data_IF_537749226531
#
_entry.id   IF_537749226531
#
_cell.length_a   1.000
_cell.length_b   1.000
_cell.length_c   1.000
_cell.angle_alpha   90.00
_cell.angle_beta   90.00
_cell.angle_gamma   90.00
#
_symmetry.space_group_name_H-M   'P 1'
#
loop_
_entity.id
_entity.type
_entity.pdbx_description
1 polymer ?
#
# COMPACT_ATOMS: atom_id res chain seq x y z
N UNK A 1 55.74 -4.91 26.91
CA UNK A 1 54.93 -3.79 26.31
C UNK A 1 53.38 -3.63 26.43
N UNK A 2 52.70 -3.03 27.27
CA UNK A 2 51.34 -2.94 27.34
C UNK A 2 50.30 -2.70 25.77
N UNK A 3 49.96 -3.55 25.89
CA UNK A 3 48.70 -3.34 24.78
C UNK A 3 47.28 -2.95 25.42
N UNK A 4 47.48 -1.28 24.92
CA UNK A 4 46.38 -0.67 25.60
C UNK A 4 45.05 -1.25 25.10
N UNK A 5 44.09 -1.53 25.40
CA UNK A 5 42.80 -1.86 25.02
C UNK A 5 42.21 -0.74 24.28
N UNK A 6 42.00 -1.16 23.22
CA UNK A 6 41.09 -0.07 22.15
C UNK A 6 39.66 0.21 22.88
N UNK A 7 39.41 1.44 23.53
CA UNK A 7 38.59 1.83 23.64
C UNK A 7 37.98 2.84 22.40
N UNK A 8 37.27 2.53 21.51
CA UNK A 8 36.20 3.17 20.97
C UNK A 8 35.61 4.45 21.93
N UNK A 9 36.24 6.00 21.05
CA UNK A 9 35.50 7.20 21.43
C UNK A 9 35.11 7.52 20.22
N UNK A 10 33.64 8.37 20.15
CA UNK A 10 33.18 9.01 19.31
C UNK A 10 33.76 9.96 17.72
N UNK A 11 34.89 10.56 18.33
CA UNK A 11 35.63 11.25 17.30
C UNK A 11 36.44 10.32 16.10
N UNK A 12 36.61 9.06 16.74
CA UNK A 12 37.34 7.98 15.98
C UNK A 12 36.90 7.11 14.26
N UNK A 13 35.81 7.53 14.29
CA UNK A 13 34.83 6.47 13.26
C UNK A 13 35.50 6.64 12.02
N UNK A 14 35.63 7.47 11.77
CA UNK A 14 36.34 7.57 10.56
C UNK A 14 37.90 6.83 10.20
N UNK A 15 38.83 7.14 10.98
CA UNK A 15 40.35 6.52 11.25
C UNK A 15 39.82 4.76 11.04
N UNK A 16 38.86 4.14 12.21
CA UNK A 16 38.78 2.98 12.74
C UNK A 16 37.93 2.88 11.54
N UNK A 17 37.00 2.95 10.64
CA UNK A 17 36.20 2.45 9.32
C UNK A 17 37.50 1.88 8.34
N UNK A 18 38.37 3.48 8.04
CA UNK A 18 39.09 3.40 7.40
C UNK A 18 40.78 2.23 7.15
N UNK A 19 40.90 1.99 8.37
CA UNK A 19 41.73 1.02 9.01
C UNK A 19 40.81 -0.17 8.19
N UNK A 20 39.75 -0.65 8.97
CA UNK A 20 39.00 -1.88 8.99
C UNK A 20 39.12 -2.28 7.47
N UNK A 21 38.54 -1.53 6.66
CA UNK A 21 38.66 -1.69 5.14
C UNK A 21 39.67 -1.63 4.20
N UNK A 22 40.95 -0.72 4.93
CA UNK A 22 42.37 -1.51 4.23
C UNK A 22 42.84 -2.62 4.46
N UNK A 23 42.56 -2.96 5.93
CA UNK A 23 43.26 -4.39 6.09
C UNK A 23 43.03 -5.56 5.66
N UNK A 24 44.53 -6.48 5.33
CA UNK A 24 44.10 -7.76 4.52
C UNK A 24 43.37 -8.70 5.08
N UNK A 25 42.91 -8.21 6.51
CA UNK A 25 42.13 -9.60 7.23
C UNK A 25 40.59 -9.23 6.28
N UNK A 26 40.59 -8.20 6.93
CA UNK A 26 39.12 -7.83 6.28
C UNK A 26 38.84 -7.69 4.71
N UNK A 27 39.70 -7.48 3.45
CA UNK A 27 40.07 -7.52 2.34
C UNK A 27 39.77 -9.60 1.80
N UNK A 28 40.68 -10.29 2.71
CA UNK A 28 40.15 -11.78 2.63
C UNK A 28 39.09 -12.26 2.36
N UNK A 29 38.30 -11.79 3.41
CA UNK A 29 37.00 -12.01 3.79
C UNK A 29 35.70 -11.58 3.59
N UNK A 30 35.55 -9.95 2.62
CA UNK A 30 34.84 -8.96 2.95
C UNK A 30 35.21 -8.81 1.28
N UNK A 31 34.03 -7.96 0.71
CA UNK A 31 34.43 -7.09 -0.37
C UNK A 31 34.08 -5.97 -0.58
N UNK A 32 33.60 -5.43 0.53
CA UNK A 32 33.25 -4.14 1.10
C UNK A 32 32.30 -3.64 2.52
N UNK A 33 31.98 -3.08 2.98
CA UNK A 33 31.01 -2.58 3.94
C UNK A 33 29.88 -2.06 3.35
N UNK A 34 28.72 -2.22 4.01
CA UNK A 34 27.47 -1.85 3.68
C UNK A 34 26.96 -1.09 4.73
N UNK A 35 26.33 0.10 5.22
CA UNK A 35 25.88 0.55 6.00
C UNK A 35 24.44 0.86 5.95
N UNK A 36 23.47 0.63 6.83
CA UNK A 36 22.34 0.70 6.80
C UNK A 36 22.19 1.64 8.18
N UNK A 37 21.28 2.63 7.59
CA UNK A 37 20.91 3.52 8.71
C UNK A 37 19.57 3.79 8.84
N UNK A 38 18.71 3.40 9.71
CA UNK A 38 17.23 3.72 9.79
C UNK A 38 17.02 4.65 10.72
N UNK A 39 15.99 5.54 10.12
CA UNK A 39 15.86 6.64 11.16
C UNK A 39 16.25 7.74 10.90
N UNK A 40 17.81 7.92 9.88
CA UNK A 40 19.06 8.84 9.75
C UNK A 40 18.27 10.23 9.80
N UNK A 41 16.49 10.57 9.54
CA UNK A 41 16.36 11.55 9.54
C UNK A 41 15.87 12.46 11.47
N UNK A 42 15.58 11.30 11.94
CA UNK A 42 16.13 11.74 13.39
C UNK A 42 17.06 12.10 13.77
N UNK A 43 18.08 11.72 13.85
CA UNK A 43 19.16 12.02 14.03
C UNK A 43 20.16 13.12 13.54
N UNK A 44 19.18 13.40 12.09
CA UNK A 44 19.25 14.78 11.18
C UNK A 44 19.00 16.21 12.19
N UNK A 45 17.84 15.56 12.62
CA UNK A 45 16.94 16.41 13.39
C UNK A 45 17.04 17.15 14.98
N UNK A 46 18.07 15.87 15.29
CA UNK A 46 18.46 16.27 17.05
C UNK A 46 19.80 16.89 16.88
N UNK A 47 20.50 16.88 15.87
CA UNK A 47 21.94 17.43 15.50
C UNK A 47 22.80 16.33 16.52
N UNK A 48 22.35 15.04 16.72
CA UNK A 48 23.31 13.92 17.50
C UNK A 48 24.66 13.77 16.94
N UNK A 49 25.02 14.27 15.70
CA UNK A 49 26.35 14.19 15.07
C UNK A 49 26.95 15.51 15.53
N UNK A 50 28.22 15.70 15.54
CA UNK A 50 28.74 16.87 14.85
C UNK A 50 29.10 17.05 13.58
N UNK A 51 28.72 18.20 13.00
CA UNK A 51 29.08 18.02 11.80
C UNK A 51 29.98 17.48 10.84
N UNK A 52 31.14 17.73 11.56
CA UNK A 52 32.67 17.62 11.49
C UNK A 52 32.90 15.87 10.55
N UNK A 53 31.95 14.66 12.34
CA UNK A 53 32.43 14.12 11.53
C UNK A 53 30.82 12.94 10.73
N UNK A 54 30.09 13.99 10.54
CA UNK A 54 29.24 13.44 9.36
C UNK A 54 29.77 14.10 7.93
N UNK A 55 30.30 14.95 7.92
CA UNK A 55 30.91 16.09 6.54
C UNK A 55 32.05 15.05 6.37
N UNK A 56 32.82 14.73 7.37
CA UNK A 56 34.08 13.86 7.55
C UNK A 56 34.30 12.45 7.28
N UNK A 57 32.77 11.72 7.53
CA UNK A 57 32.59 10.64 7.03
C UNK A 57 31.79 10.31 5.48
N UNK A 58 31.18 11.17 5.26
CA UNK A 58 31.14 11.62 3.59
C UNK A 58 32.07 11.46 2.93
N UNK A 59 32.73 13.12 2.98
CA UNK A 59 33.93 12.91 2.08
C UNK A 59 35.04 11.90 2.10
N UNK A 60 35.41 11.29 3.40
CA UNK A 60 36.44 10.18 3.16
C UNK A 60 36.20 8.56 3.30
N UNK A 61 34.94 8.41 3.80
CA UNK A 61 35.09 6.85 3.47
C UNK A 61 33.60 7.28 2.55
N UNK A 62 32.52 7.54 2.31
CA UNK A 62 31.57 6.93 1.01
C UNK A 62 32.42 7.65 -0.32
N UNK A 63 32.92 9.20 -0.68
CA UNK A 63 33.46 9.70 -1.21
C UNK A 63 34.72 8.42 -2.46
N UNK A 64 35.47 8.36 -1.12
CA UNK A 64 36.98 7.63 -1.55
C UNK A 64 37.20 6.47 -1.42
N UNK A 65 36.33 5.92 -1.02
CA UNK A 65 36.14 4.61 -0.67
C UNK A 65 35.20 3.70 -1.71
N UNK A 66 35.52 3.15 -2.19
CA UNK A 66 35.15 2.31 -3.39
C UNK A 66 34.24 1.25 -2.74
N UNK A 67 34.68 0.71 -1.95
CA UNK A 67 34.08 -0.64 -1.20
C UNK A 67 32.90 -0.45 0.08
N UNK A 68 33.06 0.71 0.13
CA UNK A 68 32.14 1.36 1.41
C UNK A 68 30.73 1.80 1.02
N UNK A 69 29.55 1.47 1.28
CA UNK A 69 28.36 1.95 0.77
C UNK A 69 27.21 2.47 2.44
N UNK A 70 26.99 3.73 2.47
CA UNK A 70 26.22 4.19 2.77
C UNK A 70 24.96 4.75 2.55
N UNK A 71 23.79 4.14 3.46
CA UNK A 71 22.67 4.03 2.89
C UNK A 71 21.39 4.38 4.54
N UNK A 72 20.62 5.61 4.57
CA UNK A 72 20.10 6.58 5.42
C UNK A 72 18.82 6.70 5.01
N UNK A 73 17.63 6.12 5.91
CA UNK A 73 16.54 6.14 5.45
C UNK A 73 16.42 7.89 6.05
N UNK A 74 15.20 8.41 5.27
CA UNK A 74 14.78 10.01 6.30
C UNK A 74 13.40 10.48 5.39
N UNK A 75 12.60 10.87 6.03
CA UNK A 75 11.11 10.64 5.89
C UNK A 75 11.08 11.86 5.30
N UNK A 76 11.98 13.04 5.27
CA UNK A 76 11.57 14.48 4.26
C UNK A 76 12.97 14.64 3.64
N UNK A 77 12.97 15.14 2.44
CA UNK A 77 13.78 16.13 1.72
C UNK A 77 15.15 16.15 2.13
N UNK A 78 16.35 15.95 2.16
CA UNK A 78 17.47 16.06 2.89
C UNK A 78 17.44 17.87 2.96
N UNK A 79 17.22 18.68 2.03
CA UNK A 79 16.57 20.46 2.01
C UNK A 79 16.21 20.91 3.16
N UNK A 80 15.28 19.60 3.50
CA UNK A 80 14.36 20.62 4.46
C UNK A 80 15.20 20.18 5.48
N UNK A 81 15.53 19.65 5.68
CA UNK A 81 17.05 19.53 7.17
C UNK A 81 17.87 20.97 7.52
N UNK A 82 17.62 21.62 6.22
CA UNK A 82 18.73 22.66 5.43
C UNK A 82 18.44 23.93 7.18
N UNK A 83 17.43 24.28 7.49
CA UNK A 83 17.32 25.14 8.43
C UNK A 83 17.95 24.73 9.85
N UNK A 84 18.59 23.46 9.96
CA UNK A 84 19.32 23.02 10.80
C UNK A 84 21.03 23.68 10.81
N UNK A 85 20.95 23.63 9.77
CA UNK A 85 22.50 23.78 8.89
C UNK A 85 22.78 25.01 8.63
N UNK A 86 23.34 25.71 8.10
CA UNK A 86 24.04 26.91 7.36
C UNK A 86 23.45 25.87 5.46
N UNK A 87 22.78 27.43 5.21
CA UNK A 87 22.45 27.00 3.86
C UNK A 87 23.49 26.56 2.94
N UNK A 88 24.70 26.84 3.02
CA UNK A 88 25.68 26.52 2.22
C UNK A 88 26.20 24.82 2.65
N UNK A 89 26.44 24.69 4.30
CA UNK A 89 26.41 22.98 4.59
C UNK A 89 25.20 22.07 3.89
N UNK A 90 24.30 22.79 4.12
CA UNK A 90 23.35 21.25 3.49
C UNK A 90 23.53 21.86 2.00
N UNK A 91 23.77 22.26 1.18
CA UNK A 91 23.76 22.05 -0.57
C UNK A 91 25.25 21.52 -0.50
N UNK A 92 26.39 21.64 0.22
CA UNK A 92 27.46 20.74 0.14
C UNK A 92 26.92 19.21 0.47
N UNK A 93 26.40 18.75 1.61
CA UNK A 93 25.66 17.45 1.74
C UNK A 93 24.93 17.21 1.06
N UNK A 94 23.84 17.68 0.67
CA UNK A 94 23.19 16.96 -0.84
C UNK A 94 23.41 17.00 -1.98
N UNK A 95 24.66 17.86 -2.49
CA UNK A 95 25.27 17.77 -3.24
C UNK A 95 26.27 16.15 -3.60
N UNK A 96 26.68 15.93 -1.97
CA UNK A 96 27.20 14.25 -1.97
C UNK A 96 26.16 13.25 -1.96
N UNK A 97 25.08 13.29 -1.39
CA UNK A 97 23.86 12.36 -0.80
C UNK A 97 23.20 11.80 -2.75
N UNK A 98 22.80 10.76 -3.11
CA UNK A 98 22.39 10.28 -4.07
C UNK A 98 21.06 9.89 -3.32
N UNK A 99 19.69 11.01 -3.15
CA UNK A 99 18.53 10.91 -3.00
C UNK A 99 17.95 9.80 -3.59
N UNK A 100 17.40 8.68 -3.11
CA UNK A 100 16.42 7.76 -3.64
C UNK A 100 15.22 7.73 -3.09
N UNK A 101 14.48 8.07 -3.83
CA UNK A 101 12.99 8.10 -3.29
C UNK A 101 12.66 6.76 -3.14
N UNK A 102 12.22 6.09 -1.93
CA UNK A 102 11.22 4.93 -1.70
C UNK A 102 9.62 5.26 -2.49
N UNK A 103 9.61 5.25 -3.42
CA UNK A 103 8.46 5.18 -3.98
C UNK A 103 7.69 4.10 -4.24
N UNK A 104 6.26 3.52 -3.95
CA UNK A 104 5.77 2.28 -4.46
C UNK A 104 6.11 1.80 -5.80
N UNK A 105 7.31 2.27 -6.49
CA UNK A 105 7.14 1.77 -7.99
C UNK A 105 7.71 0.06 -7.75
N UNK A 106 7.68 -0.73 -8.52
CA UNK A 106 8.28 -2.20 -8.14
C UNK A 106 8.14 -3.08 -6.36
N UNK A 107 6.70 -2.11 -5.90
CA UNK A 107 5.78 -2.74 -4.98
C UNK A 107 5.46 -4.25 -5.22
N UNK A 108 5.16 -4.53 -6.16
CA UNK A 108 4.25 -5.63 -6.88
C UNK A 108 5.43 -6.96 -6.82
N UNK A 109 6.85 -6.19 -7.06
CA UNK A 109 8.03 -7.20 -6.96
C UNK A 109 8.18 -8.24 -5.79
N UNK A 110 7.51 -7.46 -4.59
CA UNK A 110 8.17 -7.42 -3.46
C UNK A 110 7.08 -8.76 -2.73
N UNK A 111 5.74 -7.85 -3.48
CA UNK A 111 4.63 -8.60 -2.89
C UNK A 111 4.36 -10.06 -3.53
N UNK A 112 4.80 -10.12 -5.24
CA UNK A 112 4.76 -11.38 -5.52
C UNK A 112 6.13 -12.13 -5.08
N UNK A 113 6.72 -11.99 -4.08
CA UNK A 113 8.21 -12.52 -3.18
C UNK A 113 7.07 -13.12 -2.50
N UNK A 114 6.20 -12.70 -2.16
CA UNK A 114 5.62 -12.43 -0.42
C UNK A 114 4.63 -14.10 -0.88
N UNK A 115 3.80 -13.71 -1.87
CA UNK A 115 2.64 -14.50 -1.96
C UNK A 115 3.04 -15.49 -2.80
N UNK A 116 3.99 -16.28 -2.74
CA UNK A 116 4.52 -17.29 -3.42
C UNK A 116 3.51 -18.42 -4.57
N UNK A 117 3.25 -18.07 -5.76
CA UNK A 117 2.16 -18.51 -6.23
C UNK A 117 2.61 -20.19 -7.20
N UNK A 118 2.74 -21.40 -6.53
CA UNK A 118 3.04 -22.10 -7.32
C UNK A 118 2.02 -22.58 -8.31
N UNK A 119 2.87 -21.95 -10.02
CA UNK A 119 1.86 -22.43 -10.98
C UNK A 119 2.25 -23.55 -11.38
N UNK A 120 2.80 -24.69 -10.99
CA UNK A 120 2.95 -25.94 -11.43
C UNK A 120 2.54 -27.02 -10.45
N UNK A 121 1.66 -26.43 -9.49
CA UNK A 121 0.51 -27.45 -8.68
C UNK A 121 -0.83 -27.88 -9.16
N UNK A 122 -0.90 -28.88 -9.12
CA UNK A 122 -2.43 -29.65 -9.37
C UNK A 122 -3.60 -28.48 -9.88
N UNK A 123 -3.40 -28.46 -8.77
CA UNK A 123 -4.77 -27.45 -8.25
C UNK A 123 -4.75 -25.96 -9.09
N UNK A 124 -3.42 -25.65 -9.59
CA UNK A 124 -2.87 -24.28 -10.40
C UNK A 124 -3.24 -25.02 -11.56
N UNK A 125 -2.64 -25.90 -12.28
CA UNK A 125 -2.60 -26.80 -13.62
C UNK A 125 -4.25 -27.08 -14.27
N UNK A 126 -5.28 -27.37 -13.22
CA UNK A 126 -6.69 -28.38 -13.51
C UNK A 126 -7.74 -26.87 -13.15
N UNK A 127 -7.26 -25.96 -12.51
CA UNK A 127 -8.66 -25.17 -11.67
C UNK A 127 -8.23 -23.70 -12.37
N UNK A 128 -7.13 -22.94 -12.01
CA UNK A 128 -6.93 -21.81 -12.40
C UNK A 128 -6.36 -21.29 -13.99
N UNK A 129 -5.26 -22.55 -14.41
CA UNK A 129 -4.94 -21.85 -15.56
C UNK A 129 -6.31 -21.91 -16.93
N UNK A 130 -7.04 -22.52 -16.81
CA UNK A 130 -8.05 -22.76 -17.84
C UNK A 130 -8.65 -21.67 -17.69
N UNK A 131 -8.75 -21.03 -16.59
CA UNK A 131 -9.38 -19.34 -16.39
C UNK A 131 -8.58 -18.14 -16.71
N UNK A 132 -7.15 -18.46 -16.92
CA UNK A 132 -6.51 -17.29 -17.11
C UNK A 132 -6.69 -16.21 -18.35
N UNK A 133 -7.91 -16.54 -18.84
CA UNK A 133 -7.92 -15.66 -19.95
C UNK A 133 -9.17 -14.59 -19.41
N UNK A 134 -9.39 -14.80 -18.07
CA UNK A 134 -10.27 -13.53 -17.14
C UNK A 134 -9.38 -12.32 -17.39
N UNK A 135 -8.23 -12.60 -16.78
CA UNK A 135 -7.13 -11.92 -16.57
C UNK A 135 -7.07 -10.66 -17.69
N UNK A 136 -7.14 -11.37 -19.22
CA UNK A 136 -6.90 -10.74 -20.56
C UNK A 136 -8.55 -9.27 -20.40
N UNK A 137 -9.20 -9.37 -19.46
CA UNK A 137 -10.88 -8.52 -19.28
C UNK A 137 -10.24 -7.68 -18.22
N UNK A 138 -9.38 -7.98 -17.33
CA UNK A 138 -9.26 -7.10 -16.26
C UNK A 138 -8.05 -6.05 -16.36
N UNK A 139 -6.92 -6.00 -17.71
CA UNK A 139 -6.16 -5.63 -18.07
C UNK A 139 -6.06 -4.22 -18.45
N UNK A 140 -7.39 -3.95 -19.23
CA UNK A 140 -7.80 -2.54 -20.21
C UNK A 140 -8.21 -1.95 -18.69
N UNK A 141 -8.69 -2.09 -17.90
CA UNK A 141 -9.65 -1.43 -17.02
C UNK A 141 -7.71 -0.65 -16.03
N UNK A 142 -6.81 -1.44 -15.60
CA UNK A 142 -6.15 -1.06 -15.14
C UNK A 142 -5.30 0.24 -16.08
N UNK A 143 -5.58 0.10 -17.32
CA UNK A 143 -4.47 0.98 -18.02
C UNK A 143 -5.30 2.04 -18.31
N UNK A 144 -6.72 1.97 -17.98
CA UNK A 144 -7.73 3.47 -18.46
C UNK A 144 -7.58 3.97 -17.05
N UNK A 145 -7.52 3.49 -15.88
CA UNK A 145 -7.70 4.45 -14.69
C UNK A 145 -6.57 4.17 -13.93
N UNK A 146 -5.43 4.21 -14.79
CA UNK A 146 -3.67 4.64 -14.44
C UNK A 146 -3.87 3.97 -13.46
N UNK A 147 -3.73 2.40 -12.60
CA UNK A 147 -3.43 2.03 -11.86
C UNK A 147 -2.87 1.72 -11.39
N UNK A 148 -1.88 1.38 -12.17
CA UNK A 148 -0.02 1.23 -11.80
C UNK A 148 0.46 2.13 -12.88
N UNK A 149 0.64 3.27 -12.75
CA UNK A 149 1.70 4.29 -13.31
C UNK A 149 2.91 4.06 -13.83
N UNK A 150 3.32 3.21 -12.79
CA UNK A 150 5.10 3.08 -13.08
C UNK A 150 5.47 1.79 -13.81
N UNK A 151 4.30 1.02 -14.02
CA UNK A 151 4.07 -0.23 -15.36
C UNK A 151 3.82 -0.05 -16.53
N UNK A 152 4.91 0.44 -17.39
CA UNK A 152 4.32 1.05 -19.21
C UNK A 152 3.45 -0.10 -19.68
N UNK A 153 4.05 -1.63 -19.28
CA UNK A 153 3.83 -2.40 -20.21
C UNK A 153 2.96 -3.62 -19.87
N UNK A 154 1.77 -3.33 -20.22
CA UNK A 154 0.68 -3.78 -19.88
C UNK A 154 0.98 -5.26 -20.06
N UNK A 155 1.50 -5.55 -20.26
CA UNK A 155 1.85 -7.75 -20.96
C UNK A 155 2.07 -7.76 -19.22
N UNK A 156 3.44 -6.45 -18.49
CA UNK A 156 3.60 -6.71 -17.63
C UNK A 156 2.29 -6.55 -16.23
N UNK A 157 1.83 -5.77 -16.50
CA UNK A 157 0.67 -5.46 -15.51
C UNK A 157 -0.24 -6.80 -15.72
N UNK A 158 -0.23 -7.44 -16.40
CA UNK A 158 -0.97 -9.06 -16.48
C UNK A 158 0.45 -9.83 -15.13
N UNK A 159 1.52 -9.86 -15.78
CA UNK A 159 2.33 -11.01 -15.48
C UNK A 159 1.91 -10.81 -13.93
N UNK A 160 2.50 -9.51 -13.60
CA UNK A 160 2.93 -9.15 -12.10
C UNK A 160 1.96 -8.57 -11.02
N UNK A 161 1.30 -7.90 -11.84
CA UNK A 161 -0.05 -8.04 -10.78
C UNK A 161 -1.56 -9.22 -10.66
N UNK A 162 -1.71 -9.78 -11.76
CA UNK A 162 -2.79 -10.96 -12.08
C UNK A 162 -2.16 -12.30 -11.55
N UNK A 163 -1.18 -12.28 -12.60
CA UNK A 163 -0.44 -13.86 -11.91
C UNK A 163 0.42 -13.97 -10.94
N UNK A 164 1.24 -12.78 -10.44
CA UNK A 164 2.32 -13.17 -9.24
C UNK A 164 1.43 -13.11 -7.90
N UNK A 165 0.91 -12.30 -8.38
CA UNK A 165 0.01 -11.63 -6.95
C UNK A 165 -1.54 -12.47 -7.02
N UNK A 166 -1.27 -13.91 -7.38
CA UNK A 166 -2.59 -14.16 -7.57
C UNK A 166 -3.85 -14.43 -6.63
N UNK A 167 -4.86 -13.91 -6.76
CA UNK A 167 -6.03 -14.11 -5.78
C UNK A 167 -6.22 -12.97 -5.25
N UNK A 168 -5.68 -11.70 -5.63
CA UNK A 168 -5.92 -10.48 -5.42
C UNK A 168 -6.68 -9.78 -6.54
N UNK A 169 -7.88 -9.07 -6.70
CA UNK A 169 -8.34 -8.10 -8.25
C UNK A 169 -7.58 -6.85 -8.45
N UNK A 170 -7.48 -6.43 -9.39
CA UNK A 170 -6.33 -5.35 -9.40
C UNK A 170 -6.29 -4.49 -8.83
N UNK A 171 -8.08 -3.68 -9.11
CA UNK A 171 -8.54 -2.79 -8.52
C UNK A 171 -8.22 -2.68 -6.95
N UNK A 172 -8.32 -3.59 -6.42
CA UNK A 172 -8.52 -3.80 -4.86
C UNK A 172 -6.70 -3.86 -4.26
N UNK A 173 -5.86 -4.35 -4.83
CA UNK A 173 -4.32 -4.02 -5.10
C UNK A 173 -4.00 -2.55 -4.81
N UNK A 174 -4.51 -2.07 -6.10
CA UNK A 174 -4.31 -0.55 -6.18
C UNK A 174 -4.77 0.12 -5.25
N UNK A 175 -6.17 0.27 -4.65
CA UNK A 175 -6.51 0.59 -3.52
C UNK A 175 -5.69 0.58 -2.43
N UNK A 176 -5.16 -0.40 -2.15
CA UNK A 176 -4.44 -1.21 -0.96
C UNK A 176 -3.12 -0.22 -0.78
N UNK A 177 -2.06 -0.48 -1.85
CA UNK A 177 -1.49 0.68 -1.82
C UNK A 177 -1.64 1.55 -1.65
N UNK A 178 -2.73 2.55 -1.73
CA UNK A 178 -2.76 3.63 -1.86
C UNK A 178 -2.94 4.03 -0.32
N UNK A 179 -4.64 3.48 0.18
CA UNK A 179 -4.57 3.27 1.30
C UNK A 179 -3.67 2.99 2.82
N UNK A 180 -2.60 2.05 2.32
CA UNK A 180 -1.94 1.88 3.03
C UNK A 180 -0.63 3.05 3.25
N UNK A 181 -0.40 3.62 1.77
CA UNK A 181 0.48 4.92 2.06
C UNK A 181 -0.33 6.29 2.87
N UNK A 182 -1.76 6.06 2.74
CA UNK A 182 -2.71 7.18 3.09
C UNK A 182 -2.98 7.20 4.53
N UNK A 183 -3.04 6.32 5.15
CA UNK A 183 -4.18 5.78 5.84
C UNK A 183 -3.57 4.78 7.00
N UNK A 184 -3.00 3.97 6.40
CA UNK A 184 -1.85 2.78 6.79
C UNK A 184 -1.36 3.23 8.10
N UNK A 185 -1.76 2.33 9.24
CA UNK A 185 -0.49 2.51 10.21
C UNK A 185 0.75 1.43 10.47
N UNK A 186 1.72 1.66 10.87
CA UNK A 186 2.40 0.45 11.42
C UNK A 186 1.93 -0.79 11.33
N UNK A 187 1.03 -0.73 11.98
CA UNK A 187 0.19 -2.26 12.38
C UNK A 187 -0.22 -2.51 10.64
N UNK A 188 -0.77 -1.47 9.71
CA UNK A 188 -1.41 -1.89 8.86
C UNK A 188 -1.12 -1.21 7.23
N UNK A 189 0.43 -2.17 7.22
CA UNK A 189 0.86 -1.97 5.53
C UNK A 189 0.66 -3.02 4.45
N UNK A 190 0.99 -2.67 3.44
CA UNK A 190 1.00 -3.69 2.46
C UNK A 190 0.92 -4.98 2.93
N UNK A 191 2.90 -4.87 3.34
CA UNK A 191 3.49 -6.41 3.72
C UNK A 191 2.57 -6.62 5.15
N UNK A 192 1.75 -6.31 6.15
CA UNK A 192 1.60 -7.27 7.04
C UNK A 192 -0.48 -7.53 6.61
N UNK A 193 -0.73 -6.91 5.61
CA UNK A 193 -1.98 -7.11 4.92
C UNK A 193 -1.45 -8.62 4.09
N UNK A 194 -0.11 -8.50 3.32
CA UNK A 194 0.26 -10.08 2.65
C UNK A 194 1.06 -11.16 3.05
N UNK A 195 1.70 -10.88 4.29
CA UNK A 195 2.26 -11.82 4.94
C UNK A 195 1.67 -12.11 6.43
N UNK A 196 0.32 -11.60 6.62
CA UNK A 196 0.26 -12.15 7.26
C UNK A 196 1.00 -12.59 8.88
N UNK A 197 2.13 -11.99 9.37
CA UNK A 197 2.86 -12.29 10.18
C UNK A 197 2.34 -12.79 11.87
N UNK A 198 1.44 -12.80 11.82
CA UNK A 198 0.95 -13.07 13.15
C UNK A 198 -0.93 -13.65 13.07
N UNK A 199 -1.14 -14.43 12.13
CA UNK A 199 -1.94 -15.77 12.15
C UNK A 199 -3.37 -14.82 11.97
N UNK A 200 -3.56 -14.53 10.44
CA UNK A 200 -5.08 -14.23 10.09
C UNK A 200 -5.77 -12.75 10.64
N UNK A 201 -4.69 -12.00 10.33
CA UNK A 201 -6.12 -10.81 11.02
C UNK A 201 -6.70 -10.68 9.69
N UNK A 202 -8.12 -10.49 10.49
CA UNK A 202 -9.43 -10.36 9.74
C UNK A 202 -9.27 -9.43 8.36
N UNK A 203 -10.12 -9.79 7.24
CA UNK A 203 -9.61 -9.03 6.21
C UNK A 203 -7.99 -9.15 5.36
N UNK A 204 -7.77 -9.67 6.01
CA UNK A 204 -6.31 -10.06 5.29
C UNK A 204 -6.03 -10.58 4.19
N UNK A 205 -4.89 -10.63 3.59
CA UNK A 205 -5.01 -11.48 2.47
C UNK A 205 -4.52 -13.13 2.58
N UNK A 206 -4.22 -13.61 3.80
CA UNK A 206 -4.02 -14.83 4.39
C UNK A 206 -5.46 -15.40 4.82
N UNK A 207 -6.34 -14.24 5.26
CA UNK A 207 -7.22 -14.44 5.95
C UNK A 207 -8.41 -15.25 4.87
N UNK A 208 -7.94 -14.31 4.07
CA UNK A 208 -8.88 -14.76 2.38
C UNK A 208 -8.62 -15.82 1.87
N UNK A 209 -7.60 -16.34 1.70
CA UNK A 209 -7.19 -17.52 0.73
C UNK A 209 -7.39 -18.80 2.00
N UNK A 210 -7.20 -18.91 2.97
CA UNK A 210 -7.38 -19.91 4.03
C UNK A 210 -8.57 -20.55 4.08
N UNK A 211 -9.63 -18.84 3.59
CA UNK A 211 -11.37 -19.24 3.78
C UNK A 211 -11.90 -19.72 2.65
N UNK A 212 -11.16 -18.99 1.33
CA UNK A 212 -12.26 -18.93 0.33
C UNK A 212 -11.91 -20.02 -0.72
N UNK A 213 -12.78 -20.56 -1.26
CA UNK A 213 -13.12 -21.93 -2.44
C UNK A 213 -11.97 -20.64 -3.49
N UNK A 214 -11.52 -21.54 -4.12
CA UNK A 214 -10.93 -21.20 -5.75
C UNK A 214 -12.07 -20.37 -6.79
N UNK A 215 -12.81 -20.69 -6.76
CA UNK A 215 -13.64 -20.67 -7.60
C UNK A 215 -15.53 -20.33 -7.25
N UNK A 216 -15.95 -19.45 -7.52
CA UNK A 216 -17.51 -18.79 -6.90
C UNK A 216 -18.35 -18.93 -8.38
N UNK A 217 -19.43 -19.02 -7.63
CA UNK A 217 -21.14 -18.87 -9.04
C UNK A 217 -20.32 -18.94 -10.42
N UNK A 218 -20.56 -19.88 -10.80
CA UNK A 218 -20.94 -20.25 -12.19
C UNK A 218 -19.03 -20.78 -12.67
N UNK A 219 -18.23 -20.89 -11.74
CA UNK A 219 -16.66 -21.70 -11.84
C UNK A 219 -15.96 -20.07 -12.52
N UNK A 220 -16.56 -18.98 -11.95
CA UNK A 220 -15.25 -17.70 -11.97
C UNK A 220 -14.12 -18.31 -11.12
N UNK A 221 -13.41 -17.17 -11.09
CA UNK A 221 -12.13 -17.36 -10.19
C UNK A 221 -12.64 -16.86 -9.16
N UNK A 222 -12.33 -16.74 -7.92
CA UNK A 222 -12.39 -16.08 -6.63
C UNK A 222 -11.49 -14.95 -6.37
N UNK A 223 -11.62 -13.65 -6.62
CA UNK A 223 -10.33 -12.49 -6.20
C UNK A 223 -11.16 -11.75 -5.14
N UNK A 224 -10.07 -11.49 -4.33
CA UNK A 224 -10.30 -10.24 -3.05
C UNK A 224 -10.44 -8.98 -4.02
N UNK A 225 -11.86 -8.69 -3.60
CA UNK A 225 -12.60 -7.41 -4.11
C UNK A 225 -12.18 -5.93 -3.14
N UNK A 226 -12.56 -5.25 -4.04
CA UNK A 226 -12.11 -3.73 -3.16
C UNK A 226 -12.97 -3.53 -1.75
N UNK A 227 -14.62 -4.59 -1.43
CA UNK A 227 -14.98 -3.74 -0.63
C UNK A 227 -14.30 -4.86 0.82
N UNK A 228 -13.78 -5.57 0.49
CA UNK A 228 -13.36 -6.18 1.27
C UNK A 228 -12.14 -5.84 2.33
N UNK A 229 -11.24 -4.56 1.38
CA UNK A 229 -10.68 -4.10 2.12
C UNK A 229 -11.31 -3.06 3.33
N UNK A 230 -12.36 -2.87 3.61
CA UNK A 230 -12.81 -2.16 4.61
C UNK A 230 -12.43 -3.20 5.82
N UNK A 231 -12.99 -4.25 5.43
CA UNK A 231 -12.43 -5.59 6.56
C UNK A 231 -11.09 -4.98 7.31
N UNK A 232 -10.33 -5.22 6.48
CA UNK A 232 -8.62 -5.04 6.89
C UNK A 232 -8.21 -3.51 7.78
N UNK A 233 -8.76 -2.79 6.80
CA UNK A 233 -8.86 -0.95 7.41
C UNK A 233 -9.65 -1.00 8.65
N UNK A 234 -10.65 -1.89 9.35
CA UNK A 234 -11.99 -1.49 10.43
C UNK A 234 -11.21 -0.48 11.63
N UNK A 235 -10.37 -0.39 11.97
CA UNK A 235 -9.97 0.02 13.10
C UNK A 235 -9.18 2.07 12.25
N UNK A 236 -8.90 1.56 11.79
CA UNK A 236 -8.15 2.69 10.44
C UNK A 236 -9.61 3.53 10.26
N UNK A 237 -10.12 2.95 9.73
CA UNK A 237 -11.42 3.57 8.75
C UNK A 237 -12.79 3.75 10.53
N UNK A 238 -12.44 3.78 11.59
CA UNK A 238 -13.16 3.79 12.59
C UNK A 238 -13.69 5.47 12.70
N UNK A 239 -14.65 6.16 13.09
CA UNK A 239 -15.43 7.43 13.08
C UNK A 239 -14.50 8.15 14.59
N UNK A 240 -14.40 6.60 15.34
CA UNK A 240 -13.19 7.35 16.63
C UNK A 240 -11.65 7.87 16.53
N UNK A 241 -11.28 7.45 15.36
CA UNK A 241 -10.01 7.43 14.70
C UNK A 241 -9.28 8.89 14.57
N UNK A 242 -8.93 9.41 15.87
CA UNK A 242 -7.98 10.70 15.98
C UNK A 242 -7.16 11.05 14.56
N UNK A 243 -6.56 9.96 13.86
CA UNK A 243 -4.90 10.17 13.04
C UNK A 243 -6.17 10.26 11.92
N UNK A 244 -7.35 10.16 11.29
CA UNK A 244 -8.28 9.86 9.96
C UNK A 244 -8.08 12.24 9.71
N UNK A 245 -7.37 12.55 9.19
CA UNK A 245 -7.80 13.59 8.50
C UNK A 245 -9.10 14.39 8.19
N UNK A 246 -10.01 15.55 8.27
CA UNK A 246 -11.37 16.12 8.14
C UNK A 246 -11.77 15.47 7.15
N UNK A 247 -10.84 15.88 5.71
CA UNK A 247 -11.61 15.00 4.56
C UNK A 247 -11.93 13.66 4.57
N UNK A 248 -10.86 12.90 5.15
CA UNK A 248 -11.42 11.43 5.60
C UNK A 248 -12.39 10.87 6.34
N UNK A 249 -12.49 12.07 7.46
CA UNK A 249 -13.51 11.71 8.41
C UNK A 249 -14.80 11.76 7.85
N UNK A 250 -15.12 13.17 7.07
CA UNK A 250 -16.19 13.11 6.62
C UNK A 250 -16.48 11.93 5.50
N UNK A 251 -15.69 11.51 4.64
CA UNK A 251 -16.25 10.26 4.06
C UNK A 251 -16.61 9.03 4.82
N UNK A 252 -16.13 8.52 6.06
CA UNK A 252 -15.97 7.66 6.86
C UNK A 252 -17.16 8.11 7.58
N UNK A 253 -17.72 9.25 7.71
CA UNK A 253 -18.76 9.33 8.82
C UNK A 253 -19.98 9.24 7.69
N UNK A 254 -20.07 9.72 6.40
CA UNK A 254 -20.65 9.93 5.20
C UNK A 254 -21.49 8.03 5.05
N UNK A 255 -20.43 7.49 4.89
CA UNK A 255 -20.92 5.94 4.87
C UNK A 255 -21.08 5.25 6.10
N UNK A 256 -20.91 5.31 7.39
CA UNK A 256 -21.43 4.55 8.35
C UNK A 256 -22.87 5.49 8.70
N UNK A 257 -23.63 6.68 8.05
CA UNK A 257 -24.48 7.67 8.28
C UNK A 257 -25.52 7.07 7.36
N UNK A 258 -24.93 6.48 5.71
CA UNK A 258 -25.49 5.44 4.55
C UNK A 258 -26.31 4.29 5.08
N UNK A 259 -25.06 3.65 5.93
CA UNK A 259 -25.28 2.55 6.41
C UNK A 259 -26.71 2.16 7.54
N UNK A 260 -26.30 2.99 8.25
CA UNK A 260 -27.32 3.23 9.08
C UNK A 260 -28.72 3.74 8.56
N UNK A 261 -28.70 4.74 7.94
CA UNK A 261 -29.73 5.08 7.10
C UNK A 261 -30.28 3.84 6.09
N UNK A 262 -29.42 3.10 5.84
CA UNK A 262 -30.05 1.53 4.78
C UNK A 262 -30.15 0.40 6.22
N UNK A 263 -29.90 0.69 7.19
CA UNK A 263 -30.62 -0.43 8.50
C UNK A 263 -32.09 0.05 8.74
N UNK A 264 -32.32 1.14 9.15
CA UNK A 264 -33.52 2.01 9.39
C UNK A 264 -34.78 1.87 7.86
N UNK A 265 -34.05 1.80 6.98
CA UNK A 265 -35.07 1.75 5.74
C UNK A 265 -35.58 -0.17 5.70
N UNK A 266 -34.47 -0.63 6.28
CA UNK A 266 -34.14 -2.18 6.50
C UNK A 266 -35.40 -2.68 7.33
N UNK A 267 -35.50 -2.36 8.35
CA UNK A 267 -36.01 -1.98 9.86
C UNK A 267 -37.32 -2.78 9.51
N UNK A 268 -38.27 -1.63 8.40
CA UNK A 268 -39.67 -2.08 7.64
C UNK A 268 -39.90 -3.07 6.44
N UNK A 269 -38.29 -3.50 6.41
CA UNK A 269 -38.78 -4.56 5.10
C UNK A 269 -38.98 -5.81 6.38
N UNK A 270 -39.62 -7.11 6.06
CA UNK A 270 -39.32 -8.37 6.65
C UNK A 270 -38.54 -9.23 6.60
N UNK A 271 -37.38 -9.21 6.15
CA UNK A 271 -36.63 -9.77 5.78
C UNK A 271 -35.21 -9.60 7.02
N UNK A 272 -34.89 -10.61 7.10
CA UNK A 272 -33.78 -10.57 7.68
C UNK A 272 -32.11 -10.64 7.83
N UNK A 273 -31.44 -10.14 8.50
CA UNK A 273 -30.03 -10.04 8.28
C UNK A 273 -28.72 -10.94 7.45
N UNK A 274 -29.72 -10.93 6.18
CA UNK A 274 -28.50 -11.69 5.05
C UNK A 274 -27.49 -10.22 5.04
N UNK A 275 -26.27 -10.61 4.89
CA UNK A 275 -25.34 -9.40 4.51
C UNK A 275 -25.39 -8.83 3.42
N UNK A 276 -26.38 -7.64 3.42
CA UNK A 276 -26.95 -7.05 2.31
C UNK A 276 -25.60 -6.71 1.60
N UNK A 277 -25.82 -6.78 0.44
CA UNK A 277 -24.67 -6.62 -0.79
C UNK A 277 -24.90 -5.34 -1.02
N UNK A 278 -25.96 -4.60 -0.61
CA UNK A 278 -25.79 -3.08 -1.02
C UNK A 278 -25.01 -2.30 0.34
N UNK A 279 -24.48 -3.08 1.20
CA UNK A 279 -23.50 -2.64 2.05
C UNK A 279 -22.05 -3.20 1.39
N UNK A 280 -22.13 -3.91 0.52
CA UNK A 280 -20.19 -4.45 -0.44
C UNK A 280 -20.62 -3.00 -1.12
N UNK A 281 -21.68 -2.50 -1.41
CA UNK A 281 -21.36 -1.16 -2.61
C UNK A 281 -20.75 0.01 -1.92
N UNK A 282 -21.33 0.04 -0.42
CA UNK A 282 -21.24 1.37 0.09
C UNK A 282 -19.30 1.26 0.61
N UNK A 283 -19.20 -0.10 1.28
CA UNK A 283 -18.24 0.07 1.40
C UNK A 283 -16.93 0.50 -0.09
N UNK A 284 -17.28 -0.11 -1.06
CA UNK A 284 -16.34 -0.40 -1.82
C UNK A 284 -16.73 1.02 -2.17
N UNK A 285 -17.54 2.16 -2.52
CA UNK A 285 -17.73 3.66 -2.42
C UNK A 285 -16.53 4.38 -1.41
N UNK A 286 -16.38 4.30 -0.58
CA UNK A 286 -15.43 4.41 0.44
C UNK A 286 -13.97 4.44 0.11
N UNK A 287 -13.91 3.56 0.04
CA UNK A 287 -12.30 2.87 -0.51
C UNK A 287 -12.08 3.75 -1.41
N UNK A 288 -12.89 4.13 -2.82
CA UNK A 288 -12.73 4.76 -4.12
C UNK A 288 -12.45 5.82 -4.07
N UNK A 289 -13.23 6.93 -2.70
CA UNK A 289 -13.57 8.18 -2.21
C UNK A 289 -11.98 8.53 -1.30
N UNK A 290 -11.14 7.06 -0.91
CA UNK A 290 -10.37 7.61 0.14
C UNK A 290 -9.21 7.10 -1.22
N UNK A 291 -9.08 6.77 -1.91
CA UNK A 291 -8.26 6.40 -2.90
C UNK A 291 -7.93 7.56 -4.05
N UNK A 292 -9.16 8.33 -3.80
CA UNK A 292 -9.70 9.62 -5.49
C UNK A 292 -9.71 8.55 -6.45
N UNK A 293 -10.41 7.75 -6.70
CA UNK A 293 -10.93 6.42 -7.59
C UNK A 293 -12.17 7.14 -8.34
N UNK A 294 -12.74 7.22 -9.16
CA UNK A 294 -14.00 8.10 -9.35
C UNK A 294 -14.53 6.85 -9.14
N UNK A 295 -15.92 7.44 -8.95
CA UNK A 295 -16.94 6.31 -8.22
C UNK A 295 -17.76 6.28 -9.09
N UNK A 296 -17.53 5.77 -10.72
CA UNK A 296 -18.54 5.51 -11.29
C UNK A 296 -19.12 4.08 -11.40
N UNK A 297 -20.16 3.95 -12.09
CA UNK A 297 -21.05 2.50 -11.91
C UNK A 297 -20.19 1.68 -12.77
N UNK A 298 -19.06 2.03 -14.15
CA UNK A 298 -18.71 0.82 -14.72
C UNK A 298 -17.16 0.82 -13.43
N UNK A 299 -16.69 2.05 -12.53
CA UNK A 299 -15.80 1.37 -11.67
C UNK A 299 -16.02 0.66 -10.74
N UNK A 300 -17.42 0.97 -10.22
CA UNK A 300 -18.05 -0.24 -8.85
C UNK A 300 -18.24 -1.73 -9.28
N UNK A 301 -18.75 -1.49 -10.39
CA UNK A 301 -18.92 -2.85 -11.10
C UNK A 301 -17.39 -3.89 -11.39
N UNK A 302 -16.31 -3.09 -11.70
CA UNK A 302 -15.12 -3.45 -11.86
C UNK A 302 -14.04 -3.72 -10.50
N UNK A 303 -14.55 -2.76 -9.66
CA UNK A 303 -13.95 -3.17 -8.28
C UNK A 303 -14.61 -4.55 -7.19
N UNK A 304 -16.08 -4.97 -7.53
CA UNK A 304 -16.50 -5.90 -7.09
C UNK A 304 -16.70 -6.97 -8.24
N UNK A 305 -15.72 -7.02 -9.13
CA UNK A 305 -15.55 -8.23 -9.78
C UNK A 305 -16.94 -8.69 -10.40
N UNK A 306 -17.46 -7.39 -11.29
CA UNK A 306 -19.11 -8.09 -11.76
C UNK A 306 -18.55 -8.58 -13.28
N UNK A 307 -18.55 -9.75 -13.63
CA UNK A 307 -18.41 -10.24 -15.19
C UNK A 307 -19.31 -10.38 -16.04
N UNK A 308 -20.21 -10.88 -15.45
CA UNK A 308 -21.53 -11.28 -16.23
C UNK A 308 -22.72 -9.92 -16.31
N UNK A 309 -23.17 -9.85 -17.63
CA UNK A 309 -24.43 -8.89 -17.61
C UNK A 309 -25.25 -8.95 -16.50
N UNK A 310 -25.69 -10.21 -15.66
CA UNK A 310 -26.78 -9.99 -14.60
C UNK A 310 -26.25 -9.47 -13.91
N UNK A 311 -24.89 -9.77 -12.91
CA UNK A 311 -24.23 -9.01 -11.94
C UNK A 311 -23.98 -7.94 -12.11
N UNK A 312 -23.72 -7.06 -13.25
CA UNK A 312 -23.87 -5.69 -13.68
C UNK A 312 -24.84 -4.86 -13.59
N UNK A 313 -26.17 -5.41 -14.10
CA UNK A 313 -27.47 -5.22 -13.59
C UNK A 313 -28.17 -5.19 -12.23
N UNK A 314 -27.38 -5.63 -11.08
CA UNK A 314 -27.79 -5.88 -9.87
C UNK A 314 -26.95 -4.94 -9.22
N UNK A 315 -26.03 -4.88 -9.38
CA UNK A 315 -25.29 -3.70 -9.11
C UNK A 315 -25.45 -2.70 -9.02
N UNK A 316 -26.25 -1.77 -10.29
CA UNK A 316 -26.70 -1.04 -11.11
C UNK A 316 -28.28 -0.64 -10.03
N UNK A 317 -28.87 -1.75 -10.22
CA UNK A 317 -30.60 -1.79 -9.11
C UNK A 317 -30.08 -1.68 -7.69
N UNK A 318 -28.89 -2.02 -7.06
CA UNK A 318 -28.53 -1.60 -5.41
C UNK A 318 -28.03 -0.04 -5.67
N UNK A 319 -27.32 0.47 -6.52
CA UNK A 319 -26.94 1.52 -6.51
C UNK A 319 -28.67 2.74 -6.19
N UNK A 320 -29.12 2.42 -7.52
CA UNK A 320 -30.71 2.98 -7.51
C UNK A 320 -31.61 2.94 -6.51
N UNK A 321 -31.46 1.91 -5.78
CA UNK A 321 -32.11 1.57 -4.72
C UNK A 321 -31.39 2.25 -2.86
N UNK A 322 -30.09 2.30 -3.14
CA UNK A 322 -29.14 3.42 -2.09
C UNK A 322 -29.55 4.86 -2.81
N UNK A 323 -29.75 5.34 -3.84
CA UNK A 323 -30.56 6.61 -4.04
C UNK A 323 -31.49 6.87 -3.80
N UNK A 324 -32.61 5.88 -4.33
CA UNK A 324 -34.30 6.68 -3.36
C UNK A 324 -34.04 6.81 -2.08
N UNK A 325 -33.19 5.39 -1.30
CA UNK A 325 -33.18 5.89 0.20
C UNK A 325 -32.41 6.83 0.98
N UNK A 326 -31.86 7.60 -0.15
CA UNK A 326 -31.25 9.03 0.31
C UNK A 326 -29.71 8.30 1.19
N UNK A 327 -29.24 6.98 0.72
CA UNK A 327 -28.24 6.73 1.37
C UNK A 327 -26.94 7.14 0.38
N UNK A 328 -26.93 7.31 -1.03
CA UNK A 328 -25.91 7.76 -1.70
C UNK A 328 -26.84 8.70 -2.51
N UNK A 329 -26.09 9.59 -2.77
CA UNK A 329 -26.30 10.95 -3.83
C UNK A 329 -25.11 10.44 -5.35
N UNK A 330 -26.19 11.03 -6.11
CA UNK A 330 -25.92 10.47 -7.60
C UNK A 330 -25.79 12.08 -8.26
N UNK A 331 -24.16 12.26 -8.51
CA UNK A 331 -24.58 13.78 -9.33
C UNK A 331 -24.23 13.51 -10.84
N UNK A 332 -25.42 14.20 -11.12
CA UNK A 332 -25.53 14.32 -13.32
C UNK A 332 -24.26 15.06 -13.39
N UNK A 333 -23.84 15.68 -13.16
CA UNK A 333 -22.74 16.84 -13.96
C UNK A 333 -21.32 16.00 -14.30
N UNK A 334 -21.30 14.90 -13.51
CA UNK A 334 -19.88 14.08 -13.22
C UNK A 334 -20.40 13.04 -12.55
N UNK A 335 -20.65 11.74 -13.45
CA UNK A 335 -21.66 10.64 -12.77
C UNK A 335 -21.07 9.89 -12.14
N UNK A 336 -20.73 10.07 -10.92
CA UNK A 336 -20.13 9.66 -9.45
C UNK A 336 -20.86 10.06 -8.37
N UNK A 337 -21.15 8.41 -8.04
CA UNK A 337 -21.89 7.98 -6.57
C UNK A 337 -20.95 8.82 -5.03
N UNK A 338 -21.59 9.29 -4.50
CA UNK A 338 -21.08 10.32 -2.79
C UNK A 338 -22.29 9.75 -2.12
N UNK A 339 -21.54 9.20 -1.09
CA UNK A 339 -22.40 9.28 0.27
C UNK A 339 -22.80 10.77 0.61
N UNK A 340 -23.52 10.95 1.51
CA UNK A 340 -24.06 12.79 2.27
C UNK A 340 -23.22 12.67 2.90
N UNK A 341 -23.06 13.94 2.89
CA UNK A 341 -22.54 15.00 3.92
C UNK A 341 -23.34 14.83 5.03
N UNK A 342 -22.69 15.02 6.19
CA UNK A 342 -23.53 14.96 7.44
C UNK A 342 -24.39 16.31 7.81
N UNK A 343 -24.15 17.02 6.97
CA UNK A 343 -24.48 18.72 7.14
C UNK A 343 -26.13 18.03 6.41
N UNK A 344 -25.88 17.40 5.75
CA UNK A 344 -27.73 16.99 5.26
C UNK A 344 -28.34 15.99 5.42
N UNK A 345 -28.11 15.18 6.40
CA UNK A 345 -28.48 14.01 7.46
C UNK A 345 -29.11 14.98 8.90
#
# INVERSE_FOLDING_TARGET
>A
MGGVEFQAQAGNLIPILKKMVHSRAFKKRFKGLAIFFDEFGFTLEKAAYSKDILQGFMETICKNEPNVLFIGCIHKDFKSYADRFSKDDAAVMSARITQVDLLNEGIEEIIGAIVETDKECDVWKKEIAPKTGVFDQLVPPCKSLDLFPWIEDVDRIRQRVLENIYGVHPMALACLLKLSSEIGSDARSTFTFFSGDVGGEKGSYADFIENAEITVGGGKLNLYTVDRLFTFFQKELSQKNPELRDRQRQFVNGVYASMDALRKAAEGELFGFQEDERIQVLKTILIYQLCQIPTSLENIQFGLYCLSKAEKKQVEAYLKDLVKKGAVFFKKCYPQFKTPPLSTI
#
